data_IF_359646440344
#
_entry.id   IF_359646440344
#
_cell.length_a   1.000
_cell.length_b   1.000
_cell.length_c   1.000
_cell.angle_alpha   90.00
_cell.angle_beta   90.00
_cell.angle_gamma   90.00
#
_symmetry.space_group_name_H-M   'P 1'
#
loop_
_entity.id
_entity.type
_entity.pdbx_description
1 polymer ?
#
# COMPACT_ATOMS: atom_id res chain seq x y z
N UNK A 1 17.53 1.59 1.84
CA UNK A 1 17.49 0.84 3.51
C UNK A 1 18.47 1.81 4.76
N UNK A 2 17.72 1.48 5.77
CA UNK A 2 18.40 2.33 6.57
C UNK A 2 17.54 3.00 7.68
N UNK A 3 18.16 3.59 9.12
CA UNK A 3 17.30 4.61 9.74
C UNK A 3 15.65 3.64 10.15
N UNK A 4 16.23 2.33 10.41
CA UNK A 4 14.71 1.56 11.02
C UNK A 4 13.71 0.91 10.04
N UNK A 5 13.78 1.22 9.09
CA UNK A 5 12.65 1.39 7.75
C UNK A 5 12.62 0.10 7.15
N UNK A 6 13.28 -0.98 7.03
CA UNK A 6 13.47 -1.76 6.60
C UNK A 6 14.57 -3.07 6.61
N UNK A 7 13.86 -4.35 7.22
CA UNK A 7 14.42 -5.47 7.99
C UNK A 7 15.80 -6.17 6.45
N UNK A 8 14.94 -6.17 5.77
CA UNK A 8 15.55 -6.82 4.28
C UNK A 8 15.14 -5.43 2.90
N UNK A 9 15.99 -5.79 2.20
CA UNK A 9 15.37 -5.48 0.61
C UNK A 9 16.51 -6.03 -0.35
N UNK A 10 16.08 -5.94 -1.91
CA UNK A 10 16.94 -6.36 -3.14
C UNK A 10 17.43 -5.30 -3.82
N UNK A 11 18.83 -5.34 -4.26
CA UNK A 11 18.93 -4.58 -5.42
C UNK A 11 19.50 -5.51 -6.65
N UNK A 12 18.77 -5.37 -7.74
CA UNK A 12 19.68 -6.28 -8.62
C UNK A 12 19.17 -7.47 -8.24
N UNK A 13 20.81 -8.36 -8.31
CA UNK A 13 20.63 -10.23 -7.83
C UNK A 13 21.32 -9.57 -6.18
N UNK A 14 21.14 -8.82 -5.51
CA UNK A 14 21.44 -9.13 -4.55
C UNK A 14 20.96 -8.55 -3.36
N UNK A 15 20.87 -9.49 -1.78
CA UNK A 15 19.82 -9.18 -0.78
C UNK A 15 20.93 -8.53 0.02
N UNK A 16 20.04 -7.56 0.33
CA UNK A 16 20.08 -6.36 1.87
C UNK A 16 19.61 -6.71 2.62
N UNK A 17 20.61 -6.83 3.94
CA UNK A 17 20.00 -6.56 5.25
C UNK A 17 19.88 -5.06 5.78
N UNK A 18 18.71 -4.38 6.13
CA UNK A 18 18.90 -3.69 7.24
C UNK A 18 19.21 -4.03 8.74
N UNK A 19 20.52 -4.43 8.55
CA UNK A 19 21.35 -4.89 10.25
C UNK A 19 20.47 -4.36 11.59
N UNK A 20 20.37 -3.04 11.29
CA UNK A 20 19.46 -2.22 12.48
C UNK A 20 18.08 -2.77 13.04
N UNK A 21 17.41 -3.51 11.98
CA UNK A 21 16.40 -4.35 12.27
C UNK A 21 16.06 -6.09 12.42
N UNK A 22 17.00 -5.72 10.94
CA UNK A 22 17.29 -7.92 11.09
C UNK A 22 18.06 -8.53 12.31
N UNK A 23 18.39 -7.83 13.05
CA UNK A 23 19.62 -8.56 14.20
C UNK A 23 19.25 -8.44 15.56
N UNK A 24 17.88 -7.16 15.58
CA UNK A 24 17.94 -6.84 16.82
C UNK A 24 16.95 -8.08 17.54
N UNK A 25 16.60 -8.42 18.89
CA UNK A 25 15.72 -8.87 19.64
C UNK A 25 15.50 -8.00 21.16
N UNK A 26 14.40 -9.03 21.82
CA UNK A 26 13.93 -8.11 23.20
C UNK A 26 15.05 -7.70 23.87
N UNK A 27 16.63 -7.96 23.96
CA UNK A 27 17.59 -7.19 24.63
C UNK A 27 17.74 -6.04 24.43
N UNK A 28 17.18 -6.01 23.21
CA UNK A 28 17.93 -4.68 22.57
C UNK A 28 17.50 -3.19 23.35
N UNK A 29 18.24 -2.11 23.56
CA UNK A 29 17.31 -0.82 25.02
C UNK A 29 16.97 0.01 23.72
N UNK A 30 16.20 0.22 24.34
CA UNK A 30 15.14 0.74 23.29
C UNK A 30 13.89 2.26 24.15
N UNK A 31 14.90 2.74 25.15
CA UNK A 31 14.12 3.36 25.87
C UNK A 31 13.86 4.95 25.91
N UNK A 32 15.12 5.21 24.87
CA UNK A 32 15.55 6.70 24.50
C UNK A 32 14.84 6.88 22.72
N UNK A 33 13.91 6.00 22.55
CA UNK A 33 13.41 6.31 21.15
C UNK A 33 11.90 6.50 21.92
N UNK A 34 11.98 8.31 20.83
CA UNK A 34 10.10 8.90 20.87
C UNK A 34 9.44 8.00 20.47
N UNK A 35 8.44 8.15 21.11
CA UNK A 35 6.81 7.88 20.84
C UNK A 35 6.90 7.52 18.95
N UNK A 36 7.22 8.16 18.31
CA UNK A 36 7.30 7.73 16.88
C UNK A 36 8.01 6.99 16.70
N UNK A 37 9.15 6.05 17.08
CA UNK A 37 9.33 4.85 17.02
C UNK A 37 8.96 3.48 17.24
N UNK A 38 7.25 3.60 18.14
CA UNK A 38 6.73 2.66 18.47
C UNK A 38 6.67 1.29 17.91
N UNK A 39 6.50 1.83 16.66
CA UNK A 39 6.73 0.55 15.47
C UNK A 39 7.94 0.00 15.31
N UNK A 40 9.28 0.26 15.46
CA UNK A 40 9.89 -0.24 15.58
C UNK A 40 10.39 -1.23 16.96
N UNK A 41 9.54 -0.70 18.19
CA UNK A 41 10.03 -1.46 19.43
C UNK A 41 8.69 -3.06 19.38
N UNK A 42 7.75 -2.44 18.88
CA UNK A 42 6.49 -3.63 18.54
C UNK A 42 7.02 -4.71 17.53
N UNK A 43 8.11 -4.29 16.42
CA UNK A 43 8.46 -5.37 15.47
C UNK A 43 9.51 -6.15 16.00
N UNK A 44 10.09 -5.72 16.98
CA UNK A 44 11.39 -6.04 18.27
C UNK A 44 10.12 -7.17 18.59
N UNK A 45 9.40 -6.53 19.73
CA UNK A 45 8.61 -7.70 20.23
C UNK A 45 7.81 -8.79 19.83
N UNK A 46 7.18 -8.52 18.11
CA UNK A 46 6.66 -9.39 17.58
C UNK A 46 7.16 -10.58 16.91
N UNK A 47 8.68 -9.84 16.60
CA UNK A 47 9.42 -10.76 15.77
C UNK A 47 10.16 -11.71 16.07
N UNK A 48 10.61 -10.93 16.97
CA UNK A 48 11.98 -11.62 17.42
C UNK A 48 13.06 -11.69 16.39
N UNK A 49 13.47 -10.84 15.60
CA UNK A 49 14.08 -10.61 14.28
C UNK A 49 15.26 -11.57 14.14
N UNK A 50 16.31 -11.17 15.07
CA UNK A 50 17.47 -12.27 14.78
C UNK A 50 17.35 -13.73 14.46
N UNK A 51 16.05 -14.51 15.16
CA UNK A 51 15.93 -15.44 15.19
C UNK A 51 15.51 -15.98 13.92
N UNK A 52 14.84 -14.95 12.83
CA UNK A 52 14.51 -15.03 11.86
C UNK A 52 14.98 -14.76 10.40
N UNK A 53 16.34 -14.43 10.61
CA UNK A 53 17.40 -14.04 9.69
C UNK A 53 17.48 -14.82 8.13
N UNK A 54 17.29 -16.36 8.81
CA UNK A 54 17.50 -17.52 7.70
C UNK A 54 16.27 -17.07 6.99
N UNK A 55 14.84 -17.23 7.23
CA UNK A 55 13.91 -17.01 6.89
C UNK A 55 13.73 -15.86 5.93
N UNK A 56 13.87 -14.28 6.40
CA UNK A 56 14.14 -13.25 5.79
C UNK A 56 15.19 -13.73 4.78
N UNK A 57 16.10 -14.33 4.90
CA UNK A 57 17.41 -14.37 3.81
C UNK A 57 16.67 -15.11 2.44
N UNK A 58 16.27 -16.03 2.74
CA UNK A 58 14.78 -16.95 1.56
C UNK A 58 13.60 -15.98 1.21
N UNK A 59 13.56 -14.77 1.79
CA UNK A 59 11.83 -13.93 1.55
C UNK A 59 13.21 -12.87 0.78
N UNK A 60 13.95 -12.04 1.01
CA UNK A 60 14.28 -11.78 -0.18
C UNK A 60 14.95 -12.06 -1.32
N UNK A 61 15.82 -13.42 -1.05
CA UNK A 61 16.20 -13.97 -2.37
C UNK A 61 15.13 -14.22 -3.26
N UNK A 62 14.19 -14.68 -2.49
CA UNK A 62 13.00 -14.95 -4.06
C UNK A 62 12.44 -13.29 -4.53
N UNK A 63 12.59 -12.77 -3.94
CA UNK A 63 12.46 -11.23 -4.31
C UNK A 63 13.67 -10.47 -5.89
N UNK A 64 15.08 -11.59 -5.37
CA UNK A 64 16.02 -11.32 -6.57
C UNK A 64 15.45 -11.49 -8.33
N UNK A 65 14.25 -12.45 -7.90
CA UNK A 65 14.01 -13.30 -9.08
C UNK A 65 12.81 -12.66 -9.65
N UNK A 66 11.84 -11.87 -8.59
CA UNK A 66 10.73 -11.31 -8.76
C UNK A 66 10.64 -10.22 -9.91
N UNK A 67 9.89 -9.92 -10.79
CA UNK A 67 9.50 -8.57 -11.41
C UNK A 67 9.52 -7.67 -10.47
N UNK A 68 10.49 -6.65 -10.76
CA UNK A 68 9.71 -5.23 -9.79
C UNK A 68 8.40 -4.64 -10.21
N UNK A 69 7.93 -4.06 -9.13
CA UNK A 69 6.38 -3.88 -9.11
C UNK A 69 6.20 -2.27 -8.87
N UNK A 70 6.93 -1.32 -9.45
CA UNK A 70 7.04 -0.18 -8.95
C UNK A 70 4.98 0.70 -9.38
N UNK A 71 4.25 1.56 -9.17
CA UNK A 71 3.18 2.39 -8.90
C UNK A 71 2.61 1.53 -9.28
N UNK A 72 2.13 0.26 -8.94
CA UNK A 72 0.88 -1.04 -8.97
C UNK A 72 -0.45 -0.62 -7.63
N UNK A 73 -1.12 -1.47 -8.39
CA UNK A 73 -1.91 -1.50 -7.17
C UNK A 73 -1.40 -2.28 -6.17
N UNK A 74 -2.72 -2.22 -5.15
CA UNK A 74 -2.51 -2.81 -3.62
C UNK A 74 -2.55 -4.57 -3.69
N UNK A 75 -3.53 -5.06 -4.45
CA UNK A 75 -3.35 -6.58 -4.80
C UNK A 75 -2.00 -6.68 -5.67
N UNK A 76 -1.32 -6.32 -6.62
CA UNK A 76 0.24 -7.37 -6.78
C UNK A 76 1.11 -6.42 -5.91
N UNK A 77 1.15 -5.06 -5.16
CA UNK A 77 2.22 -5.38 -3.94
C UNK A 77 1.62 -6.34 -3.12
N UNK A 78 0.38 -6.86 -2.71
CA UNK A 78 -0.12 -8.01 -1.78
C UNK A 78 0.52 -8.89 -2.24
N UNK A 79 0.34 -9.29 -3.60
CA UNK A 79 0.47 -10.73 -4.09
C UNK A 79 2.02 -11.02 -4.46
N UNK A 80 2.81 -10.06 -4.81
CA UNK A 80 4.57 -10.27 -4.53
C UNK A 80 5.28 -10.39 -3.20
N UNK A 81 4.74 -9.68 -2.30
CA UNK A 81 4.88 -9.36 -1.01
C UNK A 81 4.64 -11.41 -0.29
N UNK A 82 3.18 -11.31 -0.51
CA UNK A 82 3.05 -12.82 -0.05
C UNK A 82 3.61 -13.92 -0.96
N UNK A 83 3.57 -13.97 -2.48
CA UNK A 83 4.16 -14.85 -2.68
C UNK A 83 5.62 -15.30 -2.80
N UNK A 84 6.36 -14.22 -2.22
CA UNK A 84 7.82 -14.46 -1.63
C UNK A 84 7.79 -14.91 -0.02
N UNK A 85 6.90 -14.56 0.46
CA UNK A 85 6.60 -15.04 1.61
C UNK A 85 6.35 -16.62 1.55
N UNK A 86 5.09 -16.98 0.84
CA UNK A 86 5.17 -18.65 0.83
C UNK A 86 5.70 -19.08 0.18
N UNK A 87 6.78 -18.59 -1.01
CA UNK A 87 8.00 -19.29 -1.40
C UNK A 87 9.13 -19.96 -0.91
N UNK A 88 9.39 -18.93 0.37
CA UNK A 88 10.33 -18.84 1.44
C UNK A 88 10.11 -19.78 2.41
N UNK A 89 8.52 -20.23 2.78
CA UNK A 89 7.93 -21.11 3.38
C UNK A 89 8.71 -22.74 2.94
N UNK A 90 7.76 -22.85 1.24
CA UNK A 90 8.46 -23.82 0.92
C UNK A 90 10.12 -24.21 0.81
N UNK A 91 10.72 -23.58 0.36
CA UNK A 91 12.23 -23.71 0.63
C UNK A 91 13.14 -24.25 1.83
N UNK A 92 12.53 -23.41 2.87
CA UNK A 92 12.57 -23.54 3.91
C UNK A 92 12.00 -24.94 4.67
N UNK A 93 10.86 -25.22 4.34
CA UNK A 93 10.48 -26.60 4.60
C UNK A 93 9.76 -26.09 6.01
N UNK A 94 9.31 -24.46 6.37
CA UNK A 94 9.05 -24.22 7.32
C UNK A 94 7.97 -23.12 7.33
N UNK A 95 6.94 -23.29 8.72
CA UNK A 95 5.60 -21.87 8.20
C UNK A 95 6.48 -20.37 8.18
N UNK A 96 5.70 -19.76 7.90
CA UNK A 96 6.39 -17.70 7.72
C UNK A 96 6.10 -17.73 9.34
N UNK A 97 7.46 -16.89 9.49
CA UNK A 97 7.33 -15.95 10.56
C UNK A 97 6.56 -15.01 10.91
N UNK A 98 5.54 -14.48 9.98
CA UNK A 98 4.77 -13.18 9.93
C UNK A 98 3.72 -13.38 10.38
N UNK A 99 3.37 -12.57 11.72
CA UNK A 99 2.05 -13.11 12.67
C UNK A 99 0.91 -12.66 12.12
N UNK A 100 0.65 -11.91 10.95
CA UNK A 100 0.34 -11.71 10.13
C UNK A 100 -0.70 -12.75 9.47
N UNK A 101 0.06 -14.27 8.89
CA UNK A 101 -0.32 -15.64 7.98
C UNK A 101 -1.12 -15.97 9.48
N UNK A 102 -0.76 -16.08 10.68
CA UNK A 102 -1.72 -16.66 11.57
C UNK A 102 -2.65 -16.28 12.40
N UNK A 103 -2.55 -15.07 12.19
CA UNK A 103 -3.93 -14.23 12.45
C UNK A 103 -4.72 -14.52 11.21
N UNK A 104 -4.05 -13.92 10.03
CA UNK A 104 -5.46 -14.36 8.80
C UNK A 104 -5.91 -15.71 8.70
N UNK A 105 -5.27 -16.62 8.83
CA UNK A 105 -6.07 -17.93 8.87
C UNK A 105 -6.41 -18.22 9.86
N UNK A 106 -6.80 -17.55 11.35
CA UNK A 106 -7.91 -17.09 12.38
C UNK A 106 -8.93 -16.63 11.95
N UNK A 107 -8.88 -15.79 11.03
CA UNK A 107 -9.58 -14.57 10.46
C UNK A 107 -10.42 -14.47 9.26
N UNK A 108 -9.92 -15.23 8.27
CA UNK A 108 -9.78 -14.83 6.62
C UNK A 108 -11.11 -14.52 5.98
N UNK A 109 -12.30 -14.90 6.20
CA UNK A 109 -13.38 -13.61 5.96
C UNK A 109 -13.57 -12.67 6.14
N UNK A 110 -12.94 -12.06 7.42
CA UNK A 110 -12.88 -10.82 7.90
C UNK A 110 -12.23 -9.81 7.38
N UNK A 111 -10.98 -10.46 6.85
CA UNK A 111 -9.77 -9.91 6.29
C UNK A 111 -9.64 -9.72 4.89
N UNK A 112 -10.27 -10.71 3.73
CA UNK A 112 -10.49 -11.08 2.82
C UNK A 112 -11.65 -9.72 2.52
N UNK A 113 -12.88 -9.98 2.93
CA UNK A 113 -13.70 -8.65 2.66
C UNK A 113 -13.42 -7.01 2.64
N UNK A 114 -12.35 -7.17 3.97
CA UNK A 114 -12.14 -5.71 4.24
C UNK A 114 -11.04 -5.83 2.78
N UNK A 115 -10.13 -6.25 2.53
CA UNK A 115 -9.16 -6.74 1.54
C UNK A 115 -9.82 -6.21 -0.02
N UNK A 116 -11.56 -7.01 -0.25
CA UNK A 116 -11.64 -6.61 -1.69
C UNK A 116 -12.90 -4.57 -1.45
N UNK A 117 -12.32 -4.06 -0.38
CA UNK A 117 -12.81 -2.59 -0.27
C UNK A 117 -11.84 -1.59 -1.17
N UNK A 118 -10.29 -2.40 -0.94
CA UNK A 118 -9.28 -1.37 -0.63
C UNK A 118 -8.07 -2.01 -1.99
N UNK A 119 -8.53 -3.50 -2.63
CA UNK A 119 -7.36 -3.88 -3.68
C UNK A 119 -7.06 -3.20 -4.81
N UNK A 120 -7.90 -2.12 -5.37
CA UNK A 120 -7.78 -1.62 -6.42
C UNK A 120 -6.86 -0.06 -6.09
N UNK A 121 -6.44 -0.02 -4.84
CA UNK A 121 -6.23 1.49 -4.38
C UNK A 121 -4.62 1.57 -5.11
N UNK A 122 -3.83 2.56 -4.90
CA UNK A 122 -2.34 2.73 -5.50
C UNK A 122 -1.53 2.57 -4.33
N UNK A 123 -1.65 3.08 -3.50
CA UNK A 123 -1.21 3.55 -1.98
C UNK A 123 -1.08 2.03 -0.94
N UNK A 124 -0.40 1.26 -0.39
CA UNK A 124 -0.40 0.02 0.44
C UNK A 124 -0.80 0.49 1.75
N UNK A 125 -0.85 1.84 2.40
CA UNK A 125 -1.77 2.09 2.92
C UNK A 125 -1.13 1.22 4.60
N UNK A 126 -2.24 0.76 5.27
CA UNK A 126 -1.61 0.09 6.63
C UNK A 126 -1.82 -1.28 6.32
N UNK A 127 -1.88 -2.11 5.19
CA UNK A 127 -1.82 -2.98 4.96
C UNK A 127 -0.14 -3.86 4.94
N UNK A 128 0.72 -3.01 4.19
CA UNK A 128 2.18 -3.82 3.88
C UNK A 128 3.26 -2.24 4.43
N UNK A 129 4.20 -2.60 5.29
CA UNK A 129 5.60 -2.17 5.83
C UNK A 129 5.27 -1.19 6.62
N UNK A 130 3.81 -0.86 6.97
CA UNK A 130 2.77 0.34 8.06
C UNK A 130 2.73 -0.13 9.61
N UNK A 131 2.85 0.58 10.45
CA UNK A 131 2.70 0.93 12.18
C UNK A 131 1.16 1.57 12.23
N UNK A 132 0.87 2.13 11.14
CA UNK A 132 -0.83 2.93 10.95
C UNK A 132 -1.73 1.99 11.97
N UNK A 133 -2.42 2.42 12.87
CA UNK A 133 -3.63 2.02 13.42
C UNK A 133 -4.54 1.16 12.07
N UNK A 134 -4.89 -0.23 12.29
CA UNK A 134 -5.60 -0.72 11.62
C UNK A 134 -7.00 -1.71 12.44
N UNK A 135 -7.63 -2.01 11.87
CA UNK A 135 -9.46 -2.56 12.48
C UNK A 135 -8.43 -4.08 12.92
N UNK A 136 -7.31 -4.53 12.19
CA UNK A 136 -7.29 -5.76 12.49
C UNK A 136 -6.34 -5.91 14.13
N UNK A 137 -5.54 -4.80 14.46
CA UNK A 137 -4.76 -5.18 15.22
C UNK A 137 -3.09 -5.66 14.83
N UNK A 138 -3.38 -5.97 14.23
CA UNK A 138 -2.10 -6.48 13.26
C UNK A 138 -1.62 -5.77 12.37
N UNK A 139 -0.72 -5.58 12.16
CA UNK A 139 0.13 -5.06 11.05
C UNK A 139 0.79 -5.98 9.40
N UNK A 140 1.24 -5.26 8.73
CA UNK A 140 1.17 -6.34 7.50
C UNK A 140 0.12 -7.44 6.85
N UNK A 141 -0.67 -7.18 7.41
CA UNK A 141 -1.98 -8.35 6.91
C UNK A 141 -1.77 -8.75 5.06
N UNK A 142 -1.16 -7.45 4.52
CA UNK A 142 -0.81 -7.69 2.74
C UNK A 142 -0.44 -9.38 3.03
N UNK A 143 1.07 -9.44 3.73
CA UNK A 143 1.27 -10.33 3.57
C UNK A 143 0.36 -11.90 3.82
N UNK A 144 -0.55 -11.89 4.21
CA UNK A 144 -1.05 -12.89 4.56
C UNK A 144 -2.42 -13.24 2.92
N UNK A 145 -2.33 -12.04 3.09
CA UNK A 145 -3.44 -12.14 1.91
C UNK A 145 -2.72 -12.25 0.23
N UNK A 146 -1.51 -12.45 0.17
CA UNK A 146 -0.73 -12.80 -1.03
C UNK A 146 -0.83 -14.12 -0.73
N UNK A 147 0.23 -14.43 0.25
CA UNK A 147 0.58 -15.97 0.74
C UNK A 147 -1.02 -16.97 0.84
N UNK A 148 -1.90 -16.35 1.24
CA UNK A 148 -2.88 -17.54 0.88
C UNK A 148 -3.55 -17.12 -0.51
N UNK A 149 -3.35 -16.37 -1.11
CA UNK A 149 -3.82 -16.65 -2.77
C UNK A 149 -2.61 -17.18 -3.34
N UNK A 150 -1.17 -17.15 -3.16
CA UNK A 150 -0.21 -18.22 -3.78
C UNK A 150 -0.31 -19.57 -3.40
N UNK A 151 -0.57 -19.77 -2.39
CA UNK A 151 -0.86 -21.30 -1.79
C UNK A 151 -1.99 -21.81 -2.07
N UNK A 152 -3.11 -20.78 -2.39
CA UNK A 152 -3.99 -21.50 -3.03
C UNK A 152 -4.00 -22.06 -4.86
N UNK A 153 -2.89 -21.17 -5.53
CA UNK A 153 -2.59 -21.23 -6.64
C UNK A 153 -1.59 -22.21 -6.65
N UNK A 154 -0.44 -22.30 -5.82
CA UNK A 154 0.20 -23.35 -5.91
C UNK A 154 -0.48 -24.91 -5.33
N UNK A 155 -1.19 -24.86 -4.79
CA UNK A 155 -2.11 -26.39 -4.34
C UNK A 155 -3.21 -26.95 -5.58
N UNK A 156 -3.44 -26.19 -5.99
CA UNK A 156 -4.53 -26.29 -7.69
C UNK A 156 -3.84 -26.77 -8.50
N UNK A 157 -1.89 -26.59 -8.46
CA UNK A 157 -1.21 -26.65 -9.68
C UNK A 157 -1.05 -27.85 -9.71
N UNK A 158 -1.65 -28.57 -10.95
CA UNK A 158 -0.37 -30.37 -11.32
C UNK A 158 1.01 -29.83 -10.97
N UNK A 159 1.66 -29.21 -11.79
CA UNK A 159 2.99 -28.95 -12.19
C UNK A 159 3.59 -27.68 -10.83
N UNK A 160 3.79 -28.37 -9.81
CA UNK A 160 4.32 -27.31 -8.53
C UNK A 160 5.09 -26.59 -9.11
N UNK A 161 6.70 -26.85 -9.74
CA UNK A 161 8.01 -26.39 -10.50
C UNK A 161 7.38 -25.01 -11.49
N UNK A 162 6.01 -25.38 -12.19
CA UNK A 162 5.31 -24.57 -12.77
C UNK A 162 4.78 -23.21 -12.41
N UNK A 163 4.15 -23.99 -11.05
CA UNK A 163 3.41 -23.15 -10.38
C UNK A 163 4.22 -21.67 -9.28
N UNK A 164 5.22 -22.37 -9.45
CA UNK A 164 6.52 -21.63 -8.26
C UNK A 164 7.03 -20.40 -9.50
N UNK A 165 7.25 -21.40 -10.72
CA UNK A 165 7.84 -20.39 -12.05
C UNK A 165 6.83 -18.94 -12.51
N UNK A 166 5.59 -19.56 -12.43
CA UNK A 166 4.10 -18.29 -12.78
C UNK A 166 4.50 -17.35 -11.47
N UNK A 167 4.52 -17.40 -10.34
CA UNK A 167 4.85 -16.55 -9.12
C UNK A 167 6.12 -15.74 -8.83
N UNK A 168 6.89 -15.84 -9.62
CA UNK A 168 8.40 -15.41 -9.55
C UNK A 168 7.66 -14.49 -10.45
N UNK A 169 7.53 -15.09 -11.84
CA UNK A 169 7.96 -14.20 -13.21
C UNK A 169 6.67 -13.82 -13.66
N UNK A 170 5.83 -13.65 -12.81
CA UNK A 170 4.02 -12.43 -13.13
C UNK A 170 5.15 -11.45 -13.51
N UNK A 171 5.13 -10.41 -14.25
CA UNK A 171 4.80 -8.49 -14.08
C UNK A 171 3.49 -8.20 -13.36
N UNK A 172 4.18 -7.86 -11.91
CA UNK A 172 3.77 -7.10 -11.11
C UNK A 172 3.58 -5.73 -11.42
N UNK A 173 4.18 -5.20 -12.39
CA UNK A 173 4.23 -3.44 -12.42
C UNK A 173 2.46 -3.54 -14.34
N UNK A 174 1.95 -4.60 -14.54
CA UNK A 174 1.32 -4.97 -15.66
C UNK A 174 -0.34 -5.36 -14.72
N UNK A 175 -1.26 -4.16 -13.96
CA UNK A 175 -2.14 -4.98 -13.65
C UNK A 175 -3.42 -5.50 -14.48
N UNK A 176 -3.24 -5.70 -15.84
CA UNK A 176 -3.73 -6.68 -16.15
C UNK A 176 -3.43 -7.75 -16.42
N UNK A 177 -2.06 -8.22 -16.47
CA UNK A 177 -1.76 -9.55 -16.38
C UNK A 177 -1.93 -10.21 -14.89
N UNK A 178 -1.95 -9.33 -13.47
CA UNK A 178 -2.01 -9.52 -11.96
C UNK A 178 -3.88 -10.02 -12.15
N UNK A 179 -4.43 -9.20 -12.13
CA UNK A 179 -6.06 -9.50 -12.35
C UNK A 179 -6.22 -10.68 -13.48
N UNK A 180 -5.93 -10.39 -14.11
CA UNK A 180 -5.72 -12.14 -15.17
C UNK A 180 -5.83 -13.56 -13.95
N UNK A 181 -3.99 -13.23 -13.74
CA UNK A 181 -3.51 -15.01 -13.17
C UNK A 181 -4.44 -14.16 -12.20
N UNK A 182 -5.02 -13.89 -10.99
CA UNK A 182 -5.69 -13.71 -9.53
C UNK A 182 -7.31 -14.58 -10.28
N UNK A 183 -8.13 -13.97 -11.29
CA UNK A 183 -9.07 -14.28 -11.96
C UNK A 183 -8.81 -15.73 -12.09
N UNK A 184 -7.70 -16.31 -12.72
CA UNK A 184 -7.56 -17.86 -13.23
C UNK A 184 -7.36 -18.80 -11.77
N UNK A 185 -7.00 -18.75 -10.74
CA UNK A 185 -6.52 -18.82 -9.26
C UNK A 185 -8.60 -19.01 -9.18
N UNK A 186 -9.18 -18.51 -9.34
CA UNK A 186 -10.88 -18.88 -9.04
C UNK A 186 -10.94 -18.59 -7.32
N UNK A 187 -10.16 -17.98 -7.03
CA UNK A 187 -10.03 -17.50 -5.82
C UNK A 187 -11.17 -16.41 -5.06
N UNK A 188 -11.32 -15.40 -5.68
CA UNK A 188 -12.52 -14.47 -5.21
C UNK A 188 -14.26 -15.16 -6.10
N UNK A 189 -15.14 -14.91 -5.59
CA UNK A 189 -16.61 -15.67 -5.88
C UNK A 189 -17.23 -14.36 -7.16
N UNK A 190 -16.23 -13.60 -7.67
CA UNK A 190 -16.52 -12.37 -9.08
C UNK A 190 -15.28 -12.46 -9.37
N UNK A 191 -15.39 -11.70 -10.99
CA UNK A 191 -14.04 -11.67 -11.47
C UNK A 191 -13.81 -10.35 -11.18
N UNK A 192 -12.51 -9.99 -10.72
CA UNK A 192 -12.06 -8.92 -10.52
C UNK A 192 -12.60 -7.48 -11.33
N UNK A 193 -12.74 -7.71 -12.93
CA UNK A 193 -13.10 -6.93 -13.37
C UNK A 193 -15.01 -6.08 -12.58
N UNK A 194 -15.62 -7.30 -12.28
CA UNK A 194 -16.80 -6.55 -11.68
C UNK A 194 -16.38 -5.77 -10.32
N UNK A 195 -15.29 -6.42 -9.28
CA UNK A 195 -14.75 -6.03 -8.33
C UNK A 195 -14.57 -4.56 -8.57
N UNK A 196 -13.57 -4.19 -9.38
CA UNK A 196 -12.98 -3.04 -10.02
C UNK A 196 -14.49 -1.95 -10.49
N UNK A 197 -14.94 -2.15 -11.77
CA UNK A 197 -16.52 -1.43 -11.81
C UNK A 197 -17.30 -1.20 -10.18
N UNK A 198 -17.62 -2.07 -8.97
CA UNK A 198 -17.75 -1.66 -7.88
C UNK A 198 -17.16 -0.66 -7.31
N UNK A 199 -15.93 -1.15 -7.02
CA UNK A 199 -14.52 0.24 -6.46
C UNK A 199 -14.44 1.42 -7.49
N UNK A 200 -14.89 1.54 -8.69
CA UNK A 200 -14.50 3.13 -9.43
C UNK A 200 -16.03 3.86 -9.01
N UNK A 201 -16.86 3.00 -9.09
CA UNK A 201 -18.43 3.71 -8.71
C UNK A 201 -18.20 4.35 -7.22
N UNK A 202 -17.65 3.32 -6.45
CA UNK A 202 -17.70 3.44 -4.85
C UNK A 202 -16.58 5.30 -4.14
N UNK A 203 -16.06 5.58 -5.51
CA UNK A 203 -15.05 6.36 -5.05
C UNK A 203 -15.12 7.61 -4.73
N UNK A 204 -14.81 8.11 -3.79
CA UNK A 204 -15.20 9.72 -3.58
C UNK A 204 -14.80 10.85 -5.06
N UNK A 205 -15.37 11.57 -5.18
CA UNK A 205 -14.76 12.92 -6.15
C UNK A 205 -14.94 14.20 -4.95
N UNK A 206 -14.49 14.81 -5.95
CA UNK A 206 -14.75 16.21 -5.82
C UNK A 206 -15.94 17.10 -6.80
N UNK A 207 -16.90 17.39 -5.73
CA UNK A 207 -18.23 18.07 -6.55
C UNK A 207 -18.04 19.58 -6.78
N UNK A 208 -16.68 20.06 -6.14
CA UNK A 208 -17.03 21.80 -6.61
C UNK A 208 -15.67 22.41 -5.84
N UNK A 209 -14.96 23.36 -6.79
CA UNK A 209 -13.88 23.97 -5.69
C UNK A 209 -14.58 25.27 -5.86
N UNK A 210 -14.63 25.85 -4.66
CA UNK A 210 -14.69 27.92 -4.63
C UNK A 210 -13.03 27.89 -4.66
N UNK A 211 -13.14 29.34 -5.57
CA UNK A 211 -11.94 30.13 -5.25
C UNK A 211 -12.61 31.24 -4.55
N UNK A 212 -11.83 32.54 -3.77
CA UNK A 212 -12.47 33.68 -2.55
C UNK A 212 -11.33 34.31 -3.10
N UNK A 213 -10.44 35.13 -3.69
CA UNK A 213 -9.47 35.49 -3.67
C UNK A 213 -8.47 34.56 -3.80
N UNK A 214 -7.54 34.48 -2.73
CA UNK A 214 -5.89 33.37 -2.56
C UNK A 214 -6.57 32.03 -2.27
N UNK A 215 -8.34 32.28 -1.21
CA UNK A 215 -8.66 30.94 -0.60
C UNK A 215 -9.33 30.00 -1.54
N UNK A 216 -8.76 28.70 -1.34
CA UNK A 216 -9.81 27.88 -2.10
C UNK A 216 -10.20 26.83 -1.11
N UNK A 217 -11.48 26.38 -1.50
CA UNK A 217 -12.26 24.98 -1.11
C UNK A 217 -12.35 24.34 -1.57
N UNK A 218 -11.79 22.64 -1.48
CA UNK A 218 -12.33 21.62 -2.04
C UNK A 218 -13.33 21.33 -1.49
N UNK A 219 -14.50 20.69 -2.04
CA UNK A 219 -15.66 20.46 -1.51
C UNK A 219 -15.93 18.54 -1.84
N UNK A 220 -16.11 17.75 -1.28
CA UNK A 220 -15.77 16.42 -1.28
C UNK A 220 -17.24 15.90 -1.64
N UNK A 221 -17.88 14.36 -2.03
CA UNK A 221 -18.96 13.40 -2.14
C UNK A 221 -19.55 13.64 -1.36
N UNK A 222 -18.35 13.05 -0.34
CA UNK A 222 -18.54 12.46 1.09
C UNK A 222 -17.34 12.86 2.19
N UNK A 223 -17.49 12.55 3.51
CA UNK A 223 -16.40 12.86 4.26
C UNK A 223 -14.88 12.05 3.98
N UNK A 224 -13.98 12.76 4.13
CA UNK A 224 -12.26 12.17 3.89
C UNK A 224 -12.27 11.44 5.58
N UNK A 225 -11.01 10.97 4.99
CA UNK A 225 -10.15 10.47 6.24
C UNK A 225 -9.47 11.91 6.08
N UNK A 226 -9.20 12.75 7.64
CA UNK A 226 -8.51 13.83 7.28
C UNK A 226 -7.10 13.67 7.90
N UNK A 227 -6.55 12.60 8.26
CA UNK A 227 -5.37 11.57 8.27
C UNK A 227 -4.57 11.73 7.12
N UNK A 228 -4.87 11.76 5.75
CA UNK A 228 -4.58 11.56 4.53
C UNK A 228 -4.63 12.79 3.72
N UNK A 229 -3.65 13.27 3.08
CA UNK A 229 -3.79 13.98 1.82
C UNK A 229 -3.20 14.03 1.14
N UNK A 230 -3.11 14.26 -0.67
CA UNK A 230 -2.11 14.32 -1.34
C UNK A 230 -1.93 15.59 -2.38
N UNK A 231 -1.16 16.26 -2.78
CA UNK A 231 -0.98 16.99 -3.89
C UNK A 231 0.29 17.06 -4.79
N UNK A 232 -0.31 16.76 -6.11
CA UNK A 232 0.62 16.40 -6.99
C UNK A 232 0.81 17.61 -7.98
N UNK A 233 1.93 17.45 -9.15
CA UNK A 233 1.61 18.77 -9.71
C UNK A 233 0.77 18.30 -11.00
N UNK A 234 0.22 18.96 -11.90
CA UNK A 234 -0.82 18.73 -12.53
C UNK A 234 -0.34 18.55 -13.81
N UNK A 235 -0.62 17.82 -15.02
CA UNK A 235 0.01 17.75 -16.23
C UNK A 235 0.56 18.74 -16.68
N UNK A 236 0.66 20.09 -16.48
CA UNK A 236 1.84 21.00 -16.98
C UNK A 236 3.38 21.04 -16.01
N UNK A 237 3.40 20.34 -14.95
CA UNK A 237 4.14 20.24 -14.77
C UNK A 237 4.77 21.53 -13.31
N UNK A 238 5.86 21.20 -13.16
CA UNK A 238 6.16 21.68 -11.46
C UNK A 238 5.82 23.53 -12.13
N UNK A 239 6.83 23.93 -13.41
CA UNK A 239 6.71 25.25 -13.54
C UNK A 239 5.20 25.88 -13.66
N UNK A 240 4.16 25.05 -13.57
CA UNK A 240 2.64 26.06 -13.45
C UNK A 240 2.16 25.06 -12.04
N UNK A 241 2.93 25.00 -11.25
CA UNK A 241 2.20 24.71 -9.86
C UNK A 241 1.78 25.61 -9.47
N UNK A 242 0.36 24.97 -8.83
CA UNK A 242 -0.99 26.32 -8.32
C UNK A 242 -0.22 25.86 -6.52
N UNK A 243 1.08 26.45 -6.20
CA UNK A 243 1.46 26.18 -5.12
C UNK A 243 0.62 26.65 -3.62
N UNK A 244 0.75 25.95 -2.72
CA UNK A 244 0.08 26.01 -1.61
C UNK A 244 0.68 26.60 -0.44
N UNK A 245 0.13 27.92 0.06
CA UNK A 245 0.70 28.68 0.61
C UNK A 245 0.88 28.51 1.99
N UNK A 246 -0.62 28.34 2.38
CA UNK A 246 -0.72 28.12 3.75
C UNK A 246 -2.16 26.57 3.68
N UNK A 247 -1.93 25.14 4.25
CA UNK A 247 -2.99 24.56 4.52
C UNK A 247 -3.91 24.74 5.66
N UNK A 248 -5.06 24.85 5.08
CA UNK A 248 -6.56 25.05 5.98
C UNK A 248 -6.53 24.30 6.94
N UNK A 249 -6.31 23.06 6.61
CA UNK A 249 -7.14 21.58 7.04
C UNK A 249 -8.79 21.34 6.71
N UNK A 250 -9.09 20.26 6.99
CA UNK A 250 -10.58 19.62 6.81
C UNK A 250 -11.17 20.40 7.89
N UNK A 251 -12.55 20.29 7.12
CA UNK A 251 -13.57 21.18 8.10
C UNK A 251 -13.91 19.67 8.82
N UNK A 252 -14.55 20.31 10.14
CA UNK A 252 -14.96 19.13 11.11
C UNK A 252 -15.41 17.83 11.08
N UNK A 253 -16.54 18.25 9.78
CA UNK A 253 -17.36 17.00 9.05
C UNK A 253 -16.38 16.38 8.08
N UNK A 254 -15.15 16.71 7.03
CA UNK A 254 -14.45 15.76 6.33
C UNK A 254 -14.73 16.23 4.97
N UNK A 255 -16.25 16.96 5.04
CA UNK A 255 -16.50 16.66 3.46
C UNK A 255 -15.90 18.09 2.82
N UNK A 256 -15.31 19.47 3.66
CA UNK A 256 -14.45 20.06 2.71
C UNK A 256 -12.93 20.35 3.31
N UNK A 257 -11.86 20.91 2.45
CA UNK A 257 -10.35 21.15 2.81
C UNK A 257 -10.12 22.13 1.80
N UNK A 258 -9.86 23.44 2.48
CA UNK A 258 -9.13 24.69 2.83
C UNK A 258 -8.14 24.52 2.24
N UNK A 259 -7.42 25.27 1.67
CA UNK A 259 -6.19 26.05 1.53
C UNK A 259 -6.02 27.77 0.42
N UNK A 260 -4.66 27.82 1.25
CA UNK A 260 -4.77 29.67 0.55
C UNK A 260 -3.30 29.47 -1.32
N UNK A 261 -3.35 30.06 -1.92
CA UNK A 261 -2.37 30.02 -2.97
C UNK A 261 -2.00 31.24 -3.48
N UNK A 262 -1.11 31.76 -3.91
CA UNK A 262 -0.97 32.91 -4.67
C UNK A 262 -1.03 32.64 -6.02
N UNK A 263 -2.39 33.52 -6.56
CA UNK A 263 -2.50 33.42 -8.26
C UNK A 263 -1.16 34.28 -9.00
N UNK A 264 -1.26 33.79 -9.67
CA UNK A 264 -0.16 34.44 -11.20
C UNK A 264 -0.84 34.73 -12.31
N UNK A 265 -1.42 35.73 -12.21
CA UNK A 265 -2.45 36.30 -13.41
C UNK A 265 -1.82 35.87 -14.54
N UNK A 266 -0.49 35.98 -14.85
CA UNK A 266 0.44 35.87 -16.10
C UNK A 266 0.45 34.01 -16.51
N UNK A 267 -0.44 33.28 -15.83
CA UNK A 267 0.28 32.14 -16.17
C UNK A 267 -0.92 30.68 -15.93
N UNK A 268 -1.19 30.13 -16.61
CA UNK A 268 -2.25 28.98 -15.64
C UNK A 268 -1.34 28.18 -14.90
N UNK A 269 -2.29 27.95 -13.60
CA UNK A 269 -1.96 27.26 -12.72
C UNK A 269 -2.90 25.66 -11.91
N UNK A 270 -1.34 24.74 -11.90
CA UNK A 270 -2.66 23.72 -11.62
C UNK A 270 -2.18 22.81 -10.21
N UNK A 271 -3.26 21.92 -10.00
CA UNK A 271 -2.78 21.15 -8.40
C UNK A 271 -3.20 20.27 -8.89
N UNK A 272 -2.81 18.89 -8.72
CA UNK A 272 -3.71 17.59 -8.80
C UNK A 272 -3.98 17.70 -7.31
N UNK A 273 -5.45 16.84 -6.76
CA UNK A 273 -5.12 16.48 -5.73
C UNK A 273 -5.29 15.00 -5.98
N UNK A 274 -4.71 14.30 -5.36
CA UNK A 274 -4.01 12.70 -6.05
C UNK A 274 -4.90 11.58 -4.87
N UNK A 275 -4.48 10.66 -5.57
CA UNK A 275 -4.89 9.64 -4.78
C UNK A 275 -4.56 9.44 -3.64
N UNK A 276 -3.75 10.01 -2.49
CA UNK A 276 -3.66 9.69 -1.14
C UNK A 276 -5.03 10.36 -0.35
N UNK A 277 -5.49 11.00 -0.91
CA UNK A 277 -7.15 11.45 -0.24
C UNK A 277 -7.39 10.12 -0.51
N UNK A 278 -8.16 9.96 0.74
CA UNK A 278 -9.59 8.58 0.71
C UNK A 278 -10.37 9.08 1.84
N UNK A 279 -11.81 8.19 1.51
CA UNK A 279 -12.65 8.62 2.15
C UNK A 279 -12.78 8.07 3.34
N UNK A 280 -13.65 7.46 4.52
CA UNK A 280 -13.39 7.05 5.82
C UNK A 280 -13.27 5.27 5.69
N UNK A 281 -13.63 4.95 4.43
CA UNK A 281 -13.54 3.05 3.89
C UNK A 281 -12.08 2.96 3.70
N UNK A 282 -11.56 3.84 3.19
CA UNK A 282 -10.28 3.93 3.48
C UNK A 282 -9.64 3.81 1.30
N UNK A 283 -10.98 3.85 0.65
CA UNK A 283 -10.93 4.13 -0.93
C UNK A 283 -10.64 5.48 -1.55
N UNK A 284 -9.22 5.35 -2.21
CA UNK A 284 -9.03 6.42 -2.89
C UNK A 284 -9.62 7.51 -3.91
N UNK A 285 -9.52 8.95 -3.58
CA UNK A 285 -10.50 10.07 -4.50
C UNK A 285 -10.00 9.71 -6.11
N UNK A 286 -11.11 9.63 -6.51
CA UNK A 286 -11.00 10.04 -8.13
C UNK A 286 -9.51 11.50 -8.31
N UNK A 287 -9.10 11.02 -8.84
CA UNK A 287 -7.80 12.43 -8.77
C UNK A 287 -8.50 13.85 -9.50
N UNK A 288 -8.44 14.87 -9.21
CA UNK A 288 -9.06 16.15 -9.32
C UNK A 288 -7.63 17.41 -9.48
N UNK A 289 -8.01 17.55 -10.73
CA UNK A 289 -7.18 18.73 -11.24
C UNK A 289 -7.97 20.35 -10.92
N UNK A 290 -7.48 21.40 -10.17
CA UNK A 290 -7.36 22.28 -9.85
C UNK A 290 -6.66 23.10 -10.77
N UNK A 291 -6.75 23.86 -11.92
CA UNK A 291 -6.43 24.61 -12.85
C UNK A 291 -7.37 25.78 -12.76
N UNK A 292 -6.28 27.19 -12.51
CA UNK A 292 -6.82 28.79 -12.34
C UNK A 292 -7.03 29.16 -14.18
N UNK A 293 -8.22 30.26 -13.77
CA UNK A 293 -8.28 30.50 -15.09
C UNK A 293 -7.31 31.41 -15.20
N UNK A 294 -7.25 31.95 -16.93
CA UNK A 294 -6.68 33.26 -17.58
C UNK A 294 -7.73 34.06 -17.65
N UNK A 295 -7.31 35.30 -17.01
CA UNK A 295 -7.54 36.74 -17.18
C UNK A 295 -7.94 37.06 -18.69
#
# INVERSE_FOLDING_TARGET
>A
MGNFRTNGTTVDSMVLFGAEMAFTDSTVYTSEFPPSYQYFKDYIRDYDPIHNVRFLAAHEFVHTQQVEAYNTSLLAIVLREGSAEFIASLCMESPSVVPAIAYGDANRDTVFQRFQQELFNQHPGWWVWSGAPNPFGQRDMGYYIGYALSEHYYNQAPDKQQAIADLIELDYSDAAAVASFVDQMGYFKQPLAKLKEAYEAARPTVTKVEQNDHRFTVHFSEPMDTLYRGFDYGPLGETHVLRIDQYLGFSPDGQRLSFTATLKPEKIQQLELSRRFRNLKGIELRPYLVTTERD
#
